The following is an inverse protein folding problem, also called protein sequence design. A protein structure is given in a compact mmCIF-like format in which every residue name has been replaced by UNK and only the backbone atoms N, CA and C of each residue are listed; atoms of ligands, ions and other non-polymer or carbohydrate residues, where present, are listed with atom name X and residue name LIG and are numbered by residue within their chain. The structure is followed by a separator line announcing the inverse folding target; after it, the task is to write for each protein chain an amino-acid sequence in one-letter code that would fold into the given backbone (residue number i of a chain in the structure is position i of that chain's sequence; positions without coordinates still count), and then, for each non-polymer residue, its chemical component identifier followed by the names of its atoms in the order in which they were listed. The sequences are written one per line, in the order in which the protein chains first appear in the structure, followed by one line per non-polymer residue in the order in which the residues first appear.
data_IF_558767478314
#
_entry.id   IF_558767478314
#
_cell.length_a   1.000
_cell.length_b   1.000
_cell.length_c   1.000
_cell.angle_alpha   90.00
_cell.angle_beta   90.00
_cell.angle_gamma   90.00
#
_symmetry.space_group_name_H-M   'P 1'
#
loop_
_entity.id
_entity.type
_entity.pdbx_description
1 polymer ?
#
# COMPACT_ATOMS: atom_id res chain seq x y z
N UNK A 1 7.01 -15.48 -18.03
CA UNK A 1 6.67 -14.22 -17.90
C UNK A 1 6.21 -14.27 -16.41
N UNK A 2 6.40 -14.09 -15.55
CA UNK A 2 6.02 -13.92 -14.20
C UNK A 2 6.80 -12.61 -13.21
N UNK A 3 6.58 -11.44 -14.34
CA UNK A 3 7.94 -10.74 -14.43
C UNK A 3 7.82 -9.62 -13.78
N UNK A 4 6.71 -8.67 -13.01
CA UNK A 4 6.49 -7.45 -12.86
C UNK A 4 6.62 -7.29 -11.18
N UNK A 5 5.29 -8.32 -10.42
CA UNK A 5 5.43 -8.27 -9.09
C UNK A 5 6.71 -8.68 -8.51
N UNK A 6 6.67 -9.80 -8.86
CA UNK A 6 8.31 -10.37 -8.32
C UNK A 6 9.40 -9.63 -8.35
N UNK A 7 9.63 -8.73 -9.47
CA UNK A 7 10.75 -7.77 -10.05
C UNK A 7 10.98 -6.64 -8.81
N UNK A 8 9.50 -6.14 -8.50
CA UNK A 8 9.19 -4.72 -8.22
C UNK A 8 9.64 -5.67 -6.28
N UNK A 9 9.43 -6.60 -5.80
CA UNK A 9 9.74 -7.12 -5.07
C UNK A 9 10.92 -7.08 -4.58
N UNK A 10 12.15 -8.06 -5.58
CA UNK A 10 12.90 -8.10 -5.56
C UNK A 10 13.83 -6.90 -5.64
N UNK A 11 13.34 -5.51 -6.31
CA UNK A 11 14.18 -4.39 -5.97
C UNK A 11 14.02 -3.44 -5.19
N UNK A 12 12.75 -3.68 -4.11
CA UNK A 12 12.15 -3.20 -2.95
C UNK A 12 13.44 -4.23 -2.12
N UNK A 13 13.50 -5.11 -2.07
CA UNK A 13 14.39 -5.92 -0.88
C UNK A 13 16.51 -5.98 -0.84
N UNK A 14 16.58 -5.52 -2.45
CA UNK A 14 17.63 -5.14 -2.80
C UNK A 14 18.03 -3.59 -2.24
N UNK A 15 17.44 -2.74 -1.87
CA UNK A 15 17.64 -1.42 -1.11
C UNK A 15 17.18 -1.33 0.38
N UNK A 16 16.91 -2.42 0.59
CA UNK A 16 16.18 -3.04 2.11
C UNK A 16 15.07 -2.29 2.68
N UNK A 17 14.22 -2.31 1.55
CA UNK A 17 12.72 -2.22 1.92
C UNK A 17 12.31 -3.33 2.17
N UNK A 18 11.04 -3.32 3.18
CA UNK A 18 10.21 -4.09 3.90
C UNK A 18 9.47 -4.39 2.12
N UNK A 19 8.81 -5.43 1.67
CA UNK A 19 8.25 -5.49 0.31
C UNK A 19 6.77 -5.99 0.96
N UNK A 20 5.62 -5.39 0.81
CA UNK A 20 4.77 -5.59 1.26
C UNK A 20 3.54 -6.52 -0.40
N UNK A 21 2.95 -7.66 -0.45
CA UNK A 21 2.07 -7.83 -1.67
C UNK A 21 0.54 -7.93 -1.62
N UNK A 22 0.23 -7.20 -2.15
CA UNK A 22 -1.51 -7.23 -2.32
C UNK A 22 -2.07 -8.80 -2.91
N UNK A 23 -2.50 -10.12 -2.35
CA UNK A 23 -2.84 -11.16 -2.93
C UNK A 23 -4.35 -10.68 -3.46
N UNK A 24 -4.51 -10.94 -4.48
CA UNK A 24 -5.93 -11.31 -5.46
C UNK A 24 -6.37 -10.30 -6.12
N UNK A 25 -7.12 -9.87 -6.94
CA UNK A 25 -8.01 -8.67 -7.46
C UNK A 25 -9.12 -8.30 -7.24
N UNK A 26 -9.25 -7.73 -6.25
CA UNK A 26 -10.43 -7.30 -5.47
C UNK A 26 -10.90 -5.92 -6.64
N UNK A 27 -12.36 -5.96 -6.78
CA UNK A 27 -13.30 -5.63 -7.85
C UNK A 27 -14.05 -4.11 -6.89
N UNK A 28 -13.80 -3.99 -5.84
CA UNK A 28 -14.47 -3.01 -5.12
C UNK A 28 -13.84 -2.46 -4.12
N UNK A 29 -14.72 -1.61 -3.65
CA UNK A 29 -13.68 -0.58 -2.25
C UNK A 29 -13.83 -1.35 -1.14
N UNK A 30 -14.40 -2.11 -0.75
CA UNK A 30 -14.05 -2.92 0.93
C UNK A 30 -13.18 -4.04 0.26
N UNK A 31 -13.20 -4.91 -0.39
CA UNK A 31 -12.42 -5.51 -0.81
C UNK A 31 -11.26 -4.82 -1.18
N UNK A 32 -10.94 -3.97 -1.66
CA UNK A 32 -9.61 -3.42 -1.75
C UNK A 32 -8.93 -2.86 -0.55
N UNK A 33 -9.81 -2.00 0.49
CA UNK A 33 -9.22 -1.77 1.58
C UNK A 33 -8.67 -3.06 2.36
N UNK A 34 -9.76 -4.19 2.66
CA UNK A 34 -9.36 -5.27 3.14
C UNK A 34 -8.06 -5.94 2.63
N UNK A 35 -7.91 -5.82 1.73
CA UNK A 35 -6.33 -6.54 0.62
C UNK A 35 -5.41 -5.54 1.47
N UNK A 36 -5.49 -4.22 1.32
CA UNK A 36 -4.26 -3.15 1.61
C UNK A 36 -4.07 -3.78 3.28
N UNK A 37 -4.77 -3.87 3.54
CA UNK A 37 -5.07 -4.18 5.65
C UNK A 37 -4.29 -5.34 5.77
N UNK A 38 -4.91 -6.38 5.13
CA UNK A 38 -3.95 -7.63 4.60
C UNK A 38 -2.77 -7.62 4.65
N UNK A 39 -2.10 -6.96 3.42
CA UNK A 39 -0.73 -6.50 3.31
C UNK A 39 0.21 -6.13 4.06
N UNK A 40 -0.51 -4.80 4.99
CA UNK A 40 0.50 -3.93 5.53
C UNK A 40 0.25 -4.37 7.40
N UNK A 41 -0.05 -5.78 7.18
CA UNK A 41 -0.74 -6.27 9.17
C UNK A 41 -1.81 -5.01 9.44
N UNK A 42 -2.36 -4.34 9.15
CA UNK A 42 -2.91 -3.53 9.79
C UNK A 42 -3.95 -4.23 11.39
N UNK A 43 -4.16 -3.67 12.14
CA UNK A 43 -4.56 -3.83 13.09
C UNK A 43 -5.86 -4.14 13.17
N UNK A 44 -6.41 -4.87 14.01
CA UNK A 44 -8.24 -5.40 14.15
C UNK A 44 -9.12 -4.23 14.11
N UNK A 45 -9.03 -3.18 14.48
CA UNK A 45 -9.33 -1.99 14.98
C UNK A 45 -9.60 -1.01 12.96
N UNK A 46 -9.20 -1.54 12.24
CA UNK A 46 -9.20 -0.91 10.96
C UNK A 46 -10.94 -0.28 10.73
N UNK A 47 -10.83 0.49 10.65
CA UNK A 47 -12.47 0.95 10.67
C UNK A 47 -13.25 1.41 8.76
N UNK A 48 -12.44 0.43 7.92
CA UNK A 48 -13.08 0.07 6.66
C UNK A 48 -13.31 1.41 5.92
N UNK A 49 -13.06 2.56 5.84
CA UNK A 49 -13.30 3.60 5.60
C UNK A 49 -11.75 4.53 5.12
N UNK A 50 -12.32 5.60 4.11
CA UNK A 50 -10.91 6.21 3.63
C UNK A 50 -10.01 7.09 4.46
N UNK A 51 -10.23 7.85 5.62
CA UNK A 51 -9.97 8.60 7.12
C UNK A 51 -9.29 7.15 7.72
N UNK A 52 -9.76 6.19 8.12
CA UNK A 52 -9.00 5.06 8.68
C UNK A 52 -8.13 4.53 7.79
N UNK A 53 -8.21 4.37 6.54
CA UNK A 53 -7.10 3.94 5.60
C UNK A 53 -5.99 5.04 6.10
N UNK A 54 -5.96 6.18 5.69
CA UNK A 54 -4.99 7.21 5.97
C UNK A 54 -4.08 6.80 7.22
N UNK A 55 -4.78 7.42 8.26
CA UNK A 55 -4.57 6.69 9.33
C UNK A 55 -3.47 5.94 9.54
N UNK A 56 -3.86 4.76 9.25
CA UNK A 56 -3.26 3.40 9.47
C UNK A 56 -1.60 3.65 8.50
N UNK A 57 -2.27 3.70 7.22
CA UNK A 57 -1.27 4.36 6.34
C UNK A 57 -0.17 5.04 6.77
N UNK A 58 -0.23 6.35 7.71
CA UNK A 58 0.73 6.98 8.12
C UNK A 58 1.12 7.37 9.68
N UNK A 59 0.54 6.16 10.53
CA UNK A 59 0.90 5.55 11.69
C UNK A 59 2.33 4.40 11.50
N UNK A 60 2.02 3.10 10.92
CA UNK A 60 2.78 2.05 10.43
C UNK A 60 3.34 1.44 11.77
N UNK A 61 2.82 2.19 12.93
CA UNK A 61 4.14 1.47 14.10
C UNK A 61 4.14 0.63 14.48
N UNK A 62 2.82 -0.80 14.22
CA UNK A 62 3.60 -1.83 14.62
C UNK A 62 4.70 -2.20 13.39
N UNK A 63 4.71 -1.97 12.43
CA UNK A 63 5.78 -2.94 11.28
C UNK A 63 7.69 -2.11 11.70
N UNK A 64 8.01 -2.90 10.62
CA UNK A 64 9.72 -2.69 11.07
C UNK A 64 9.91 -1.11 10.75
N UNK A 65 11.00 -0.37 11.18
CA UNK A 65 11.53 0.82 10.50
C UNK A 65 11.94 0.51 9.40
N UNK A 66 11.83 1.73 8.39
CA UNK A 66 12.54 2.02 7.32
C UNK A 66 11.56 2.07 6.45
N UNK A 67 11.93 1.70 4.88
CA UNK A 67 10.98 1.73 3.72
C UNK A 67 10.05 0.30 3.62
N UNK A 68 8.72 1.09 3.31
CA UNK A 68 7.50 0.20 3.00
C UNK A 68 7.33 0.18 1.30
N UNK A 69 7.39 -0.96 0.82
CA UNK A 69 6.94 -0.71 -0.69
C UNK A 69 5.49 -1.73 -0.29
N UNK A 70 4.55 -1.30 -1.18
CA UNK A 70 3.20 -1.70 -1.33
C UNK A 70 2.78 -2.14 -2.82
N UNK A 71 2.87 -3.05 -3.24
CA UNK A 71 2.98 -4.06 -4.57
C UNK A 71 1.57 -4.02 -4.62
N UNK A 72 0.48 -3.37 -5.17
CA UNK A 72 -0.70 -3.64 -5.46
C UNK A 72 -0.80 -4.40 -7.16
N UNK A 73 -0.73 -5.51 -6.98
CA UNK A 73 -1.11 -6.47 -8.47
C UNK A 73 -2.45 -6.42 -8.35
N UNK A 74 -3.00 -6.66 -10.00
CA UNK A 74 -3.90 -6.64 -10.84
C UNK A 74 -4.72 -5.22 -10.28
N UNK A 75 -4.32 -3.93 -10.43
CA UNK A 75 -5.07 -2.63 -9.52
C UNK A 75 -5.79 -2.33 -10.48
N UNK A 76 -6.02 -3.11 -11.96
CA UNK A 76 -6.32 -2.78 -13.40
C UNK A 76 -8.26 -3.41 -13.14
N UNK A 77 -8.20 -3.92 -12.31
CA UNK A 77 -9.54 -5.10 -11.99
C UNK A 77 -10.34 -3.85 -10.98
N UNK A 78 -9.89 -3.34 -10.09
CA UNK A 78 -10.82 -2.52 -9.45
C UNK A 78 -10.81 -1.17 -10.53
N UNK A 79 -9.74 -0.63 -10.87
CA UNK A 79 -10.05 0.54 -11.92
C UNK A 79 -11.26 0.17 -12.65
N UNK A 80 -11.35 -0.53 -13.37
CA UNK A 80 -12.18 -1.26 -14.60
C UNK A 80 -13.82 -1.31 -13.90
N UNK A 81 -13.71 -1.91 -12.59
CA UNK A 81 -14.96 -2.49 -11.91
C UNK A 81 -15.65 -1.04 -11.58
N UNK A 82 -15.04 -0.30 -10.89
CA UNK A 82 -15.65 0.50 -9.78
C UNK A 82 -13.99 2.06 -9.79
N UNK A 83 -13.89 2.27 -11.20
CA UNK A 83 -13.24 3.82 -11.11
C UNK A 83 -13.21 4.87 -10.15
N UNK A 84 -14.00 4.82 -9.21
CA UNK A 84 -14.37 5.91 -8.18
C UNK A 84 -13.61 5.35 -7.08
N UNK A 85 -13.97 4.53 -6.71
CA UNK A 85 -13.13 3.56 -5.87
C UNK A 85 -12.22 3.50 -5.80
N UNK A 86 -11.58 3.07 -7.31
CA UNK A 86 -9.79 3.10 -7.45
C UNK A 86 -9.43 4.27 -7.53
N UNK A 87 -9.61 5.30 -7.73
CA UNK A 87 -9.07 6.88 -7.56
C UNK A 87 -9.49 7.23 -6.19
N UNK A 88 -10.38 7.15 -5.70
CA UNK A 88 -10.38 7.76 -4.15
C UNK A 88 -9.25 6.69 -3.20
N UNK A 89 -9.17 5.52 -3.41
CA UNK A 89 -8.34 4.68 -2.72
C UNK A 89 -6.63 5.37 -3.60
N UNK A 90 -6.21 5.63 -4.32
CA UNK A 90 -4.94 5.94 -4.56
C UNK A 90 -4.96 7.58 -4.43
N UNK A 91 -5.39 8.29 -4.33
CA UNK A 91 -5.70 9.46 -3.46
C UNK A 91 -4.80 9.49 -2.10
N UNK A 92 -5.59 8.55 -0.94
CA UNK A 92 -5.60 8.21 0.16
C UNK A 92 -3.79 7.37 0.31
N UNK A 93 -3.41 6.71 -0.57
CA UNK A 93 -2.17 6.17 -0.88
C UNK A 93 -1.50 7.09 -0.89
N UNK A 94 -1.36 7.72 -2.20
CA UNK A 94 -0.48 8.96 -2.74
C UNK A 94 -0.34 10.07 -1.81
N UNK A 95 -1.50 10.32 -0.92
CA UNK A 95 -1.31 11.40 0.06
C UNK A 95 -0.65 10.85 1.01
N UNK A 96 -0.59 9.55 1.85
CA UNK A 96 -0.14 8.72 2.85
C UNK A 96 1.55 8.88 2.35
N UNK A 97 1.62 8.60 0.93
CA UNK A 97 3.07 8.43 0.44
C UNK A 97 4.08 9.86 0.63
N UNK A 98 2.94 11.12 0.01
CA UNK A 98 3.99 12.49 0.87
C UNK A 98 4.03 12.56 2.45
N UNK A 99 2.81 12.10 3.12
CA UNK A 99 3.07 12.56 4.66
C UNK A 99 4.15 11.64 4.90
N UNK A 100 4.32 10.54 4.83
CA UNK A 100 5.84 9.51 4.73
C UNK A 100 7.13 10.37 4.30
N UNK A 101 6.84 11.22 3.36
CA UNK A 101 8.18 11.77 2.13
C UNK A 101 9.25 11.75 3.24
N UNK A 102 10.35 11.88 3.04
CA UNK A 102 11.57 12.84 3.76
C UNK A 102 11.97 14.14 3.91
N UNK A 103 11.55 13.95 5.42
CA UNK A 103 11.29 15.75 5.24
C UNK A 103 11.09 16.15 6.99
N UNK A 104 11.50 15.46 7.76
CA UNK A 104 11.71 15.81 8.81
C UNK A 104 12.52 14.48 10.16
N UNK A 105 13.05 15.18 11.19
CA UNK A 105 14.25 14.35 11.99
C UNK A 105 13.64 13.03 12.47
N UNK A 106 13.01 12.71 12.45
CA UNK A 106 12.54 11.45 13.06
C UNK A 106 13.44 10.13 12.60
N UNK A 107 14.05 9.85 13.75
CA UNK A 107 14.50 8.81 13.83
C UNK A 107 13.96 7.45 13.33
N UNK A 108 12.59 6.91 13.62
CA UNK A 108 12.10 6.09 13.27
C UNK A 108 11.12 6.76 12.06
N UNK A 109 11.75 6.59 10.70
CA UNK A 109 10.94 7.01 9.84
C UNK A 109 10.59 6.09 8.56
N UNK A 110 9.22 5.72 8.84
CA UNK A 110 8.76 4.65 7.90
C UNK A 110 8.39 5.70 7.02
N UNK A 111 8.64 4.58 5.76
CA UNK A 111 8.35 5.35 4.45
C UNK A 111 7.34 4.33 4.05
N UNK A 112 6.73 4.91 3.00
CA UNK A 112 5.69 4.63 2.23
C UNK A 112 5.71 4.22 0.60
N UNK A 113 5.68 3.37 -0.26
CA UNK A 113 5.85 3.43 -1.74
C UNK A 113 4.97 2.71 -2.13
N UNK A 114 4.20 2.93 -2.98
CA UNK A 114 3.27 2.20 -3.75
C UNK A 114 3.41 2.20 -5.41
N UNK A 115 3.58 0.58 -5.28
CA UNK A 115 4.38 0.40 -6.80
C UNK A 115 3.20 -0.66 -7.31
N UNK A 116 2.33 -0.30 -8.48
CA UNK A 116 1.49 -0.74 -9.23
C UNK A 116 2.18 -1.87 -10.25
N UNK A 117 1.24 -3.49 -10.37
CA UNK A 117 1.37 -3.68 -11.28
C UNK A 117 0.45 -4.81 -11.88
N UNK A 118 0.25 -4.37 -13.37
CA UNK A 118 -1.23 -4.83 -14.03
C UNK A 118 -1.02 -6.32 -13.95
N UNK A 119 0.13 -7.04 -13.40
CA UNK A 119 -0.36 -8.72 -13.72
C UNK A 119 -0.80 -9.57 -13.32
#
# INVERSE_FOLDING_TARGET
MTTNSKTLADQARARGAHSHLMAGRPADKLSTMDAIAAALSFPDYFGRNLDALYDCLTDLSWLPSGEHVLIWTGSDTLKDADPKAYLAIRSVLSDAERALAPGGDRADSRRLTVALSDE
#
